data_IF_652756184685
#
_entry.id   IF_652756184685
#
_cell.length_a   1.000
_cell.length_b   1.000
_cell.length_c   1.000
_cell.angle_alpha   90.00
_cell.angle_beta   90.00
_cell.angle_gamma   90.00
#
_symmetry.space_group_name_H-M   'P 1'
#
loop_
_entity.id
_entity.type
_entity.pdbx_description
1 polymer ?
#
# COMPACT_ATOMS: atom_id res chain seq x y z
N UNK A 1 17.44 27.18 -17.24
CA UNK A 1 16.17 26.93 -17.56
C UNK A 1 16.41 26.03 -18.30
N UNK A 2 15.41 24.88 -17.85
CA UNK A 2 15.79 23.57 -18.06
C UNK A 2 14.43 22.73 -18.76
N UNK A 3 14.70 22.20 -20.46
CA UNK A 3 13.66 22.04 -21.24
C UNK A 3 12.50 21.22 -20.74
N UNK A 4 11.35 21.49 -20.88
CA UNK A 4 10.04 20.53 -20.87
C UNK A 4 10.09 19.28 -21.88
N UNK A 5 10.07 18.40 -21.85
CA UNK A 5 9.84 17.12 -22.58
C UNK A 5 9.77 15.64 -22.09
N UNK A 6 9.18 15.35 -21.79
CA UNK A 6 8.28 13.31 -21.60
C UNK A 6 7.45 13.46 -20.97
N UNK A 7 6.19 13.40 -21.73
CA UNK A 7 4.74 13.30 -20.98
C UNK A 7 3.47 14.06 -21.34
N UNK A 8 2.89 13.71 -22.05
CA UNK A 8 1.91 14.72 -22.57
C UNK A 8 0.75 14.83 -21.41
N UNK A 9 0.58 13.96 -20.44
CA UNK A 9 -0.06 14.07 -19.11
C UNK A 9 -0.11 14.54 -18.21
N UNK A 10 1.19 15.53 -17.99
CA UNK A 10 1.77 16.41 -16.84
C UNK A 10 1.21 17.62 -16.85
N UNK A 11 0.30 18.21 -17.74
CA UNK A 11 -0.08 19.49 -17.97
C UNK A 11 -1.06 19.79 -17.25
N UNK A 12 -2.25 18.10 -17.19
CA UNK A 12 -3.61 18.54 -16.62
C UNK A 12 -3.25 18.86 -15.55
N UNK A 13 -2.58 18.29 -14.55
CA UNK A 13 -2.22 18.35 -13.24
C UNK A 13 -1.93 19.60 -12.79
N UNK A 14 -0.82 20.10 -13.53
CA UNK A 14 -0.91 21.25 -13.27
C UNK A 14 -1.38 22.55 -13.75
N UNK A 15 -2.52 22.23 -15.05
CA UNK A 15 -3.35 23.60 -15.30
C UNK A 15 -4.64 23.28 -14.27
N UNK A 16 -4.75 21.82 -13.59
CA UNK A 16 -5.70 22.06 -12.57
C UNK A 16 -5.20 22.99 -10.68
N UNK A 17 -4.05 22.79 -10.97
CA UNK A 17 -3.38 22.99 -9.66
C UNK A 17 -3.72 21.64 -8.26
N UNK A 18 -3.54 20.62 -9.33
CA UNK A 18 -3.67 18.91 -8.27
C UNK A 18 -2.15 18.46 -8.11
N UNK A 19 -2.53 18.27 -6.77
CA UNK A 19 -1.14 17.40 -6.70
C UNK A 19 -1.55 16.05 -6.85
N UNK A 20 -0.38 15.28 -7.12
CA UNK A 20 0.24 13.75 -7.40
C UNK A 20 0.02 12.97 -6.11
N UNK A 21 -0.81 12.43 -5.92
CA UNK A 21 -0.87 11.04 -5.30
C UNK A 21 -0.37 9.83 -5.59
N UNK A 22 1.04 9.47 -5.57
CA UNK A 22 1.10 7.25 -5.26
C UNK A 22 0.52 6.75 -4.42
N UNK A 23 0.17 5.78 -4.66
CA UNK A 23 -0.22 4.60 -4.08
C UNK A 23 -0.19 3.02 -3.90
N UNK A 24 -0.08 2.53 -3.34
CA UNK A 24 0.57 1.35 -3.26
C UNK A 24 0.28 0.44 -1.87
N UNK A 25 0.12 -0.40 -2.38
CA UNK A 25 0.04 -2.32 -1.17
C UNK A 25 0.94 -2.94 -1.09
N UNK A 26 1.30 -2.45 1.00
CA UNK A 26 2.67 -3.41 1.18
C UNK A 26 1.98 -4.60 1.89
N UNK A 27 2.33 -5.45 2.30
CA UNK A 27 2.26 -6.90 3.19
C UNK A 27 3.45 -7.30 4.10
N UNK A 28 2.85 -7.28 4.80
CA UNK A 28 4.29 -8.01 5.91
C UNK A 28 3.11 -9.49 6.65
N UNK A 29 4.13 -10.67 6.55
CA UNK A 29 3.69 -11.70 7.10
C UNK A 29 3.61 -11.34 8.36
N UNK A 30 3.24 -11.66 9.65
CA UNK A 30 3.54 -12.04 11.31
C UNK A 30 3.84 -13.37 11.31
N UNK A 31 4.58 -14.38 10.55
CA UNK A 31 5.29 -15.37 10.46
C UNK A 31 6.97 -14.70 11.06
N UNK A 32 7.69 -15.22 11.98
CA UNK A 32 8.47 -14.81 12.41
C UNK A 32 9.70 -14.79 11.49
N UNK A 33 10.42 -13.49 11.24
CA UNK A 33 11.36 -13.25 10.22
C UNK A 33 12.63 -13.89 10.44
N UNK A 34 13.22 -14.43 9.50
CA UNK A 34 14.64 -15.24 10.05
C UNK A 34 15.11 -14.03 10.54
N UNK A 35 15.69 -14.39 11.57
CA UNK A 35 16.52 -13.18 12.18
C UNK A 35 17.60 -13.77 12.40
N UNK A 36 18.50 -12.42 12.36
CA UNK A 36 19.92 -13.03 12.55
C UNK A 36 20.06 -12.91 14.41
N UNK A 37 20.92 -13.71 15.11
CA UNK A 37 20.82 -14.06 16.34
C UNK A 37 22.29 -13.75 16.61
N UNK A 38 23.04 -13.50 17.51
CA UNK A 38 23.90 -13.68 18.33
C UNK A 38 23.69 -15.27 19.22
N UNK A 39 25.19 -15.46 19.10
CA UNK A 39 25.51 -16.91 19.81
C UNK A 39 27.17 -16.73 20.08
N UNK A 40 27.21 -17.67 20.56
CA UNK A 40 28.41 -17.89 21.11
C UNK A 40 29.36 -18.21 19.89
N UNK A 41 30.80 -17.58 19.82
CA UNK A 41 31.49 -18.55 18.75
C UNK A 41 31.87 -19.76 18.60
N UNK A 42 31.40 -20.72 17.55
CA UNK A 42 31.58 -21.88 17.19
C UNK A 42 30.04 -22.75 17.82
N UNK A 43 29.06 -21.96 17.71
CA UNK A 43 28.02 -22.84 18.55
C UNK A 43 26.60 -22.10 17.56
N UNK A 44 26.26 -22.94 16.88
CA UNK A 44 24.90 -22.69 15.96
C UNK A 44 23.75 -22.32 16.83
N UNK A 45 22.91 -21.22 17.04
CA UNK A 45 22.00 -20.87 17.50
C UNK A 45 20.82 -21.34 17.12
N UNK A 46 20.21 -22.09 17.67
CA UNK A 46 18.22 -22.67 17.61
C UNK A 46 17.70 -22.11 18.29
N UNK A 47 16.69 -21.16 17.70
CA UNK A 47 15.97 -20.76 17.54
C UNK A 47 14.58 -21.23 17.68
N UNK A 48 13.76 -22.01 18.45
CA UNK A 48 12.35 -22.32 18.12
C UNK A 48 11.18 -21.25 18.18
N UNK A 49 10.87 -21.10 16.86
CA UNK A 49 9.56 -20.30 16.88
C UNK A 49 8.56 -20.82 16.39
N UNK A 50 6.79 -20.24 17.21
CA UNK A 50 5.87 -20.54 16.70
C UNK A 50 5.39 -20.45 15.19
N UNK A 51 5.39 -21.54 14.28
CA UNK A 51 5.00 -21.41 13.00
C UNK A 51 3.11 -21.48 12.64
N UNK A 52 2.76 -21.13 14.28
CA UNK A 52 1.37 -21.14 14.34
C UNK A 52 0.89 -19.63 14.58
N UNK A 53 0.16 -19.07 13.85
CA UNK A 53 -0.22 -17.78 13.61
C UNK A 53 -0.23 -17.29 12.14
N UNK A 54 -0.28 -17.20 11.54
CA UNK A 54 -0.08 -16.96 9.87
C UNK A 54 -0.59 -15.49 9.56
N UNK A 55 -0.95 -14.90 10.59
CA UNK A 55 -1.73 -13.57 10.03
C UNK A 55 -0.92 -12.68 9.47
N UNK A 56 -1.59 -11.80 8.32
CA UNK A 56 -0.83 -10.83 8.13
C UNK A 56 -1.29 -9.47 8.01
N UNK A 57 -0.57 -8.71 8.27
CA UNK A 57 -0.57 -6.89 8.36
C UNK A 57 -0.74 -6.29 6.66
N UNK A 58 -1.80 -5.77 6.31
CA UNK A 58 -1.67 -5.06 4.85
C UNK A 58 -1.55 -3.72 5.46
N UNK A 59 -0.88 -2.93 4.75
CA UNK A 59 -0.55 -1.70 4.59
C UNK A 59 -1.42 -0.54 3.51
N UNK A 60 -2.24 -0.19 3.07
CA UNK A 60 -2.49 1.15 1.73
C UNK A 60 -1.79 2.70 1.90
N UNK A 61 -0.75 2.64 1.44
CA UNK A 61 0.01 4.05 1.46
C UNK A 61 -0.21 4.76 0.33
N UNK A 62 -0.86 6.27 0.90
CA UNK A 62 -0.86 7.52 -0.46
C UNK A 62 0.11 8.24 0.36
N UNK A 63 1.05 8.48 -0.91
CA UNK A 63 1.97 9.87 -0.56
C UNK A 63 1.53 11.14 -1.70
N UNK A 64 1.20 11.95 -1.01
CA UNK A 64 0.80 13.22 -1.76
C UNK A 64 1.84 14.81 -2.00
N UNK A 65 2.16 14.72 -3.33
CA UNK A 65 3.05 15.77 -3.32
C UNK A 65 2.37 16.73 -4.51
N UNK A 66 2.38 18.10 -4.22
CA UNK A 66 2.19 19.27 -4.72
C UNK A 66 3.25 20.35 -5.05
N UNK A 67 3.98 20.84 -5.46
CA UNK A 67 5.13 21.88 -5.87
C UNK A 67 4.63 23.35 -4.80
N UNK A 68 5.50 23.60 -4.15
CA UNK A 68 5.64 24.44 -3.40
C UNK A 68 4.94 24.05 -2.05
N UNK A 69 4.44 23.15 -1.98
CA UNK A 69 3.99 22.77 -0.73
C UNK A 69 4.88 21.72 0.03
N UNK A 70 4.43 21.23 1.41
CA UNK A 70 5.41 19.67 2.45
C UNK A 70 4.33 18.49 1.65
N UNK A 71 5.21 17.72 0.97
CA UNK A 71 4.37 16.08 1.01
C UNK A 71 4.21 15.65 2.16
N UNK A 72 2.87 14.82 1.91
CA UNK A 72 1.87 14.48 3.05
C UNK A 72 2.13 12.59 2.63
N UNK A 73 1.91 11.98 3.52
CA UNK A 73 1.74 10.59 3.73
C UNK A 73 0.32 10.05 4.68
N UNK A 74 -0.28 9.28 4.26
CA UNK A 74 -1.14 8.88 4.48
C UNK A 74 -1.20 7.16 4.41
N UNK A 75 -1.90 6.53 5.39
CA UNK A 75 -1.84 4.87 5.31
C UNK A 75 -3.08 4.95 6.11
N UNK A 76 -3.25 3.43 5.77
CA UNK A 76 -4.67 2.19 6.61
C UNK A 76 -3.89 1.06 6.71
N UNK A 77 -4.22 0.60 7.63
CA UNK A 77 -3.36 -0.74 7.84
C UNK A 77 -4.52 -1.70 8.69
N UNK A 78 -4.60 -3.35 7.64
CA UNK A 78 -5.34 -4.11 8.09
C UNK A 78 -4.89 -5.45 8.33
N UNK A 79 -5.45 -5.73 9.46
CA UNK A 79 -5.01 -7.32 10.32
C UNK A 79 -5.54 -7.81 9.66
N UNK A 80 -4.91 -8.97 9.00
CA UNK A 80 -5.72 -10.48 8.70
C UNK A 80 -5.37 -12.16 9.55
N UNK A 81 -6.38 -12.46 9.94
CA UNK A 81 -6.05 -13.59 10.71
C UNK A 81 -6.20 -14.81 10.34
N UNK A 82 -6.06 -14.88 8.70
CA UNK A 82 -6.37 -16.35 8.30
C UNK A 82 -7.64 -17.31 8.78
N UNK A 83 -8.56 -15.96 9.20
CA UNK A 83 -10.05 -17.02 8.85
C UNK A 83 -10.69 -17.09 7.36
N UNK A 84 -10.99 -18.41 7.39
CA UNK A 84 -11.98 -19.31 6.43
C UNK A 84 -13.02 -18.08 6.22
N UNK A 85 -12.51 -17.74 4.86
CA UNK A 85 -13.41 -16.70 4.02
C UNK A 85 -13.04 -15.04 4.46
N UNK A 86 -11.57 -14.77 5.00
CA UNK A 86 -11.10 -13.81 5.14
C UNK A 86 -10.26 -13.44 4.15
N UNK A 87 -10.70 -12.25 3.35
CA UNK A 87 -9.68 -11.94 2.34
C UNK A 87 -8.22 -11.63 2.57
N UNK A 88 -7.37 -11.91 2.17
CA UNK A 88 -6.09 -11.62 2.47
C UNK A 88 -5.35 -10.32 2.34
N UNK A 89 -6.24 -9.16 1.24
CA UNK A 89 -5.65 -8.12 1.08
C UNK A 89 -7.30 -6.85 1.39
N UNK A 90 -6.70 -5.56 1.05
CA UNK A 90 -7.62 -4.61 1.17
C UNK A 90 -8.52 -5.11 -0.21
N UNK A 91 -10.16 -4.60 0.24
CA UNK A 91 -11.23 -4.73 -0.66
C UNK A 91 -11.12 -3.46 -1.49
N UNK A 92 -11.83 -3.63 -2.49
CA UNK A 92 -12.26 -1.72 -3.65
C UNK A 92 -12.86 -1.61 -2.39
N UNK A 93 -14.05 -1.28 -1.70
CA UNK A 93 -14.73 -1.17 -0.74
C UNK A 93 -13.66 0.26 0.67
N UNK A 94 -12.28 -0.90 0.39
CA UNK A 94 -11.74 -0.08 2.01
C UNK A 94 -10.45 0.82 1.03
N UNK A 95 -10.15 0.57 -0.30
CA UNK A 95 -9.67 1.67 -1.09
C UNK A 95 -10.46 3.19 -1.14
N UNK A 96 -11.90 2.80 -1.71
CA UNK A 96 -12.92 3.48 -1.87
C UNK A 96 -12.96 4.55 -0.90
N UNK A 97 -13.46 4.15 0.71
CA UNK A 97 -13.20 4.53 1.64
C UNK A 97 -11.69 5.49 2.13
N UNK A 98 -10.69 4.76 1.68
CA UNK A 98 -9.57 5.35 2.32
C UNK A 98 -9.25 6.70 1.06
N UNK A 99 -9.31 6.71 -0.25
CA UNK A 99 -9.11 7.80 -1.10
C UNK A 99 -9.95 9.03 -1.15
N UNK A 100 -11.60 8.29 -0.49
CA UNK A 100 -12.48 9.27 -0.26
C UNK A 100 -12.26 10.17 1.18
N UNK A 101 -11.75 9.62 2.49
CA UNK A 101 -11.07 10.20 3.07
C UNK A 101 -9.71 10.77 3.46
N UNK A 102 -9.01 10.23 2.56
CA UNK A 102 -7.25 11.69 1.25
C UNK A 102 -8.14 12.31 0.96
N UNK A 103 -8.90 12.75 0.11
CA UNK A 103 -9.64 13.61 -0.90
C UNK A 103 -9.87 14.02 0.27
N UNK A 104 -10.78 14.68 1.58
CA UNK A 104 -11.42 15.22 1.95
C UNK A 104 -10.04 15.90 3.11
N UNK A 105 -9.58 14.84 3.33
CA UNK A 105 -8.29 15.41 4.23
C UNK A 105 -7.26 16.81 3.53
N UNK A 106 -6.85 16.14 2.23
CA UNK A 106 -6.41 17.28 1.16
C UNK A 106 -6.87 18.59 0.40
N UNK A 107 -8.65 18.57 0.41
CA UNK A 107 -9.30 19.81 0.42
C UNK A 107 -8.78 20.18 -0.77
N UNK A 108 -8.33 19.24 -1.77
CA UNK A 108 -7.54 19.56 -3.08
C UNK A 108 -7.46 18.61 -4.02
N UNK A 109 -7.61 19.19 -5.65
CA UNK A 109 -7.80 17.91 -6.73
C UNK A 109 -5.99 17.07 -6.47
N UNK A 110 -6.52 15.20 -6.92
CA UNK A 110 -5.85 14.78 -6.67
C UNK A 110 -5.48 14.17 -7.72
N UNK A 111 -4.12 13.98 -8.24
CA UNK A 111 -3.81 13.13 -9.75
C UNK A 111 -3.29 11.66 -9.05
N UNK A 112 -4.41 10.55 -9.08
CA UNK A 112 -4.12 9.34 -8.85
C UNK A 112 -3.38 8.98 -9.23
N UNK A 113 -1.73 8.10 -9.12
CA UNK A 113 -1.27 7.12 -9.95
C UNK A 113 -1.25 5.90 -8.77
N UNK A 114 -1.73 4.75 -9.40
CA UNK A 114 -1.95 3.39 -8.74
C UNK A 114 -1.19 2.28 -9.76
N UNK A 115 -0.94 1.29 -9.69
CA UNK A 115 -0.77 -0.10 -10.39
C UNK A 115 -2.78 -0.36 -10.68
N UNK A 116 -2.40 -0.94 -12.04
CA UNK A 116 -3.49 -1.83 -12.49
C UNK A 116 -3.48 -3.34 -11.86
N UNK A 117 -3.87 -2.84 -10.33
CA UNK A 117 -4.52 -4.44 -9.13
C UNK A 117 -5.99 -4.56 -10.13
N UNK A 118 -5.97 -5.85 -11.16
CA UNK A 118 -6.97 -6.60 -11.76
C UNK A 118 -6.93 -7.15 -10.20
N UNK A 119 -7.79 -6.76 -9.92
CA UNK A 119 -8.76 -7.56 -8.97
C UNK A 119 -9.45 -8.55 -9.49
N UNK A 120 -8.48 -10.22 -9.43
CA UNK A 120 -9.60 -11.15 -10.07
C UNK A 120 -10.64 -11.25 -9.56
N UNK A 121 -12.01 -10.83 -10.42
CA UNK A 121 -13.39 -11.45 -10.36
C UNK A 121 -12.81 -12.84 -10.02
N UNK A 122 -13.12 -13.39 -8.72
CA UNK A 122 -13.50 -14.90 -8.72
C UNK A 122 -14.56 -15.19 -9.02
N UNK A 123 -15.60 -15.25 -10.20
CA UNK A 123 -16.40 -15.28 -11.38
C UNK A 123 -16.34 -17.19 -10.97
N UNK A 124 -16.83 -17.33 -9.69
CA UNK A 124 -17.44 -18.68 -9.41
C UNK A 124 -18.04 -18.93 -11.19
N UNK A 125 -17.32 -19.85 -11.38
CA UNK A 125 -18.25 -21.25 -12.51
C UNK A 125 -19.04 -21.94 -11.80
N UNK A 126 -20.34 -21.66 -11.96
CA UNK A 126 -21.40 -22.71 -12.00
C UNK A 126 -22.15 -22.87 -13.32
N UNK A 127 -21.64 -24.37 -13.54
CA UNK A 127 -22.96 -25.07 -14.26
C UNK A 127 -23.79 -25.53 -13.46
#
# INVERSE_FOLDING_TARGET
MASPAVAVGKRLAAAQGAGICFQDEAGQVMRPPVAKTWARRGHTPVVEVSGKGSGRVSIAGLVYLKPGHRGRLMWRTRLHRNRKGERGSFSEDDYIAFLDQAHQRLRAPIVLIWDNLNTTSASGCGN
#
